data_IF_443420400917
#
_entry.id   IF_443420400917
#
_cell.length_a   1.000
_cell.length_b   1.000
_cell.length_c   1.000
_cell.angle_alpha   90.00
_cell.angle_beta   90.00
_cell.angle_gamma   90.00
#
_symmetry.space_group_name_H-M   'P 1'
#
loop_
_entity.id
_entity.type
_entity.pdbx_description
1 polymer ?
#
# COMPACT_ATOMS: atom_id res chain seq x y z
N UNK A 1 22.55 -0.22 52.82
CA UNK A 1 21.49 0.65 52.20
C UNK A 1 21.05 -0.52 51.24
N UNK A 2 19.80 -1.37 51.34
CA UNK A 2 19.61 -2.42 50.13
C UNK A 2 18.45 -1.94 50.24
N UNK A 3 18.27 -1.95 48.22
CA UNK A 3 17.26 -2.21 47.81
C UNK A 3 16.25 -2.71 47.89
N UNK A 4 14.95 -2.37 48.62
CA UNK A 4 13.83 -3.38 48.50
C UNK A 4 13.84 -3.67 47.19
N UNK A 5 13.37 -4.49 46.29
CA UNK A 5 12.54 -4.84 45.13
C UNK A 5 10.65 -4.21 45.51
N UNK A 6 10.40 -3.31 44.16
CA UNK A 6 9.44 -2.49 43.88
C UNK A 6 8.00 -4.11 43.84
N UNK A 7 8.52 -4.94 43.37
CA UNK A 7 7.84 -5.99 43.38
C UNK A 7 7.43 -6.75 44.95
N UNK A 8 8.18 -6.92 45.71
CA UNK A 8 7.53 -6.78 47.30
C UNK A 8 7.04 -6.04 47.88
N UNK A 9 6.97 -5.19 47.53
CA UNK A 9 5.58 -3.79 48.15
C UNK A 9 4.58 -4.08 47.22
N UNK A 10 4.53 -4.59 46.30
CA UNK A 10 3.04 -5.02 45.22
C UNK A 10 2.91 -6.29 45.96
N UNK A 11 2.99 -7.11 46.47
CA UNK A 11 2.40 -8.43 47.03
C UNK A 11 2.08 -8.55 47.87
N UNK A 12 2.85 -7.37 49.30
CA UNK A 12 2.54 -7.11 50.62
C UNK A 12 1.17 -6.31 50.65
N UNK A 13 0.86 -5.88 49.29
CA UNK A 13 -0.87 -4.89 49.47
C UNK A 13 -1.75 -5.62 49.39
N UNK A 14 -1.53 -6.45 48.52
CA UNK A 14 -2.76 -7.96 48.53
C UNK A 14 -3.30 -9.35 49.20
N UNK A 15 -3.79 -8.65 50.05
CA UNK A 15 -4.78 -10.25 51.06
C UNK A 15 -5.29 -11.12 49.97
N UNK A 16 -5.10 -11.52 49.17
CA UNK A 16 -5.41 -12.54 48.52
C UNK A 16 -5.55 -13.80 49.54
N UNK A 17 -6.58 -14.42 50.16
CA UNK A 17 -6.73 -15.88 50.37
C UNK A 17 -6.10 -17.12 49.49
N UNK A 18 -5.02 -17.52 50.17
CA UNK A 18 -3.93 -18.86 49.69
C UNK A 18 -5.64 -19.81 48.70
N UNK A 19 -6.78 -19.55 49.07
CA UNK A 19 -7.60 -20.59 48.20
C UNK A 19 -8.26 -19.98 46.99
N UNK A 20 -7.62 -18.64 46.62
CA UNK A 20 -8.32 -17.97 45.58
C UNK A 20 -7.65 -17.78 44.86
N UNK A 21 -6.10 -17.88 45.00
CA UNK A 21 -4.98 -18.27 43.60
C UNK A 21 -4.82 -19.42 43.37
N UNK A 22 -5.27 -20.42 43.46
CA UNK A 22 -5.35 -21.64 42.93
C UNK A 22 -6.54 -21.62 42.03
N UNK A 23 -7.69 -20.88 42.12
CA UNK A 23 -8.45 -20.84 41.40
C UNK A 23 -8.13 -19.99 39.84
N UNK A 24 -7.32 -18.68 40.22
CA UNK A 24 -6.48 -18.31 38.99
C UNK A 24 -5.47 -19.28 38.16
N UNK A 25 -4.75 -19.84 38.94
CA UNK A 25 -4.04 -20.97 38.01
C UNK A 25 -4.96 -21.87 37.27
N UNK A 26 -5.71 -22.32 38.04
CA UNK A 26 -6.95 -23.31 37.19
C UNK A 26 -7.38 -22.94 36.10
N UNK A 27 -7.66 -21.26 36.47
CA UNK A 27 -8.53 -20.81 35.35
C UNK A 27 -7.41 -20.67 34.07
N UNK A 28 -6.14 -20.21 34.37
CA UNK A 28 -5.18 -19.89 33.97
C UNK A 28 -4.69 -21.02 32.65
N UNK A 29 -4.96 -22.03 33.65
CA UNK A 29 -4.17 -23.51 32.59
C UNK A 29 -5.54 -24.13 31.90
N UNK A 30 -7.10 -23.87 32.20
CA UNK A 30 -7.89 -24.28 31.53
C UNK A 30 -7.97 -23.49 30.21
N UNK A 31 -7.83 -21.88 30.38
CA UNK A 31 -7.73 -21.02 29.24
C UNK A 31 -6.13 -21.02 28.06
N UNK A 32 -5.20 -21.49 29.17
CA UNK A 32 -4.13 -22.42 28.35
C UNK A 32 -4.23 -23.53 27.36
N UNK A 33 -5.23 -24.36 27.64
CA UNK A 33 -5.56 -25.82 27.13
C UNK A 33 -6.59 -24.84 25.93
N UNK A 34 -7.52 -24.64 26.13
CA UNK A 34 -8.53 -23.78 24.84
C UNK A 34 -7.91 -22.81 24.26
N UNK A 35 -6.53 -22.46 24.28
CA UNK A 35 -5.82 -21.46 23.75
C UNK A 35 -5.03 -22.27 22.30
N UNK A 36 -4.78 -23.77 22.69
CA UNK A 36 -4.58 -24.49 21.85
C UNK A 36 -5.90 -25.22 20.65
N UNK A 37 -6.84 -25.53 21.25
CA UNK A 37 -8.28 -26.72 20.55
C UNK A 37 -8.74 -25.37 19.34
N UNK A 38 -8.77 -23.99 19.45
CA UNK A 38 -9.44 -22.68 18.44
C UNK A 38 -8.74 -22.24 17.94
N UNK A 39 -7.77 -22.36 17.67
CA UNK A 39 -6.53 -21.80 16.28
C UNK A 39 -6.60 -23.41 15.28
N UNK A 40 -7.24 -23.70 14.58
CA UNK A 40 -7.03 -23.93 13.46
C UNK A 40 -8.32 -23.49 12.57
N UNK A 41 -8.68 -22.55 12.54
CA UNK A 41 -10.05 -21.78 12.05
C UNK A 41 -9.91 -20.60 11.40
N UNK A 42 -9.49 -20.88 9.89
CA UNK A 42 -8.83 -18.98 9.67
C UNK A 42 -7.23 -18.92 9.68
N UNK A 43 -6.93 -19.41 9.09
CA UNK A 43 -5.65 -19.26 7.93
C UNK A 43 -6.39 -19.04 6.82
N UNK A 44 -7.31 -18.28 6.42
CA UNK A 44 -7.24 -18.11 5.16
C UNK A 44 -6.26 -17.63 4.10
N UNK A 45 -5.99 -19.17 3.37
CA UNK A 45 -4.41 -18.53 2.26
C UNK A 45 -5.19 -17.10 1.68
N UNK A 46 -4.30 -16.30 2.24
CA UNK A 46 -4.64 -15.15 0.95
C UNK A 46 -4.06 -14.89 -0.23
N UNK A 47 -5.25 -14.89 -0.83
CA UNK A 47 -5.03 -14.98 -2.51
C UNK A 47 -3.92 -14.09 -2.74
N UNK A 48 -2.55 -14.79 -3.69
CA UNK A 48 -1.67 -14.12 -4.21
C UNK A 48 -2.26 -13.15 -5.29
N UNK A 49 -2.23 -11.99 -4.86
CA UNK A 49 -3.20 -11.16 -5.46
C UNK A 49 -1.43 -10.17 -6.08
N UNK A 50 -1.78 -10.16 -7.52
CA UNK A 50 -0.66 -9.48 -8.41
C UNK A 50 -1.12 -7.45 -8.02
N UNK A 51 -0.49 -6.73 -6.97
CA UNK A 51 -0.87 -5.72 -7.16
C UNK A 51 0.62 -4.72 -6.36
N UNK A 52 0.78 -3.58 -6.73
CA UNK A 52 1.77 -2.89 -6.42
C UNK A 52 1.47 -1.27 -6.26
N UNK A 53 1.91 -0.58 -5.10
CA UNK A 53 2.47 0.97 -5.10
C UNK A 53 3.11 1.41 -5.89
N UNK A 54 4.14 0.61 -5.90
CA UNK A 54 5.74 1.08 -6.45
C UNK A 54 6.56 0.24 -5.91
N UNK A 55 6.48 -0.69 -5.17
CA UNK A 55 7.46 -1.64 -4.52
C UNK A 55 7.74 -2.48 -5.39
N UNK A 56 7.25 -2.77 -6.76
CA UNK A 56 7.25 -3.77 -8.21
C UNK A 56 6.86 -3.60 -8.71
N UNK A 57 7.46 -3.83 -10.36
CA UNK A 57 6.95 -3.81 -11.26
C UNK A 57 5.90 -4.68 -11.62
N UNK A 58 4.41 -3.76 -12.39
CA UNK A 58 3.69 -5.47 -13.34
C UNK A 58 3.82 -5.47 -14.66
N UNK A 59 4.46 -4.61 -14.97
CA UNK A 59 5.41 -4.50 -16.67
C UNK A 59 6.83 -5.36 -16.60
N UNK A 60 6.92 -6.40 -15.58
CA UNK A 60 8.32 -7.03 -15.76
C UNK A 60 9.00 -7.70 -17.23
N UNK A 61 8.77 -7.58 -17.88
CA UNK A 61 8.82 -8.01 -19.83
C UNK A 61 9.39 -6.30 -20.29
N UNK A 62 9.02 -5.45 -20.04
CA UNK A 62 9.34 -3.90 -20.77
C UNK A 62 10.99 -3.60 -20.11
N UNK A 63 11.44 -2.84 -20.71
CA UNK A 63 12.79 -2.19 -20.25
C UNK A 63 12.44 -1.65 -18.98
N UNK A 64 13.29 -1.91 -18.00
CA UNK A 64 13.09 -0.51 -16.62
C UNK A 64 14.35 -0.55 -16.43
N UNK A 65 14.19 1.18 -16.07
CA UNK A 65 15.56 1.69 -16.17
C UNK A 65 15.77 1.36 -14.25
N UNK A 66 17.47 1.51 -14.23
CA UNK A 66 18.14 1.21 -12.80
C UNK A 66 17.83 2.66 -11.75
N UNK A 67 17.33 3.45 -11.77
CA UNK A 67 16.79 4.71 -11.61
C UNK A 67 15.08 4.23 -10.95
N UNK A 68 14.70 3.20 -12.21
CA UNK A 68 13.40 2.89 -11.65
C UNK A 68 13.14 1.29 -10.70
N UNK A 69 14.13 0.84 -10.91
CA UNK A 69 14.54 -0.41 -9.51
C UNK A 69 15.69 0.40 -8.72
N UNK A 70 16.08 1.33 -8.56
CA UNK A 70 16.14 1.86 -7.16
C UNK A 70 15.62 2.79 -6.62
N UNK A 71 14.15 3.28 -7.13
CA UNK A 71 13.16 3.75 -6.87
C UNK A 71 12.10 3.31 -5.91
N UNK A 72 12.03 1.62 -6.85
CA UNK A 72 11.03 0.32 -6.09
C UNK A 72 11.82 0.20 -4.94
N UNK A 73 12.83 -0.20 -4.80
CA UNK A 73 13.87 -0.25 -3.74
C UNK A 73 14.00 0.45 -2.35
N UNK A 74 13.58 2.03 -2.53
CA UNK A 74 13.75 2.93 -1.74
C UNK A 74 11.98 2.84 -1.38
N UNK A 75 11.00 2.62 -1.75
CA UNK A 75 9.65 2.66 -1.94
C UNK A 75 9.37 1.30 -0.10
N UNK A 76 10.12 -0.33 -0.35
CA UNK A 76 10.23 -1.13 0.03
C UNK A 76 10.94 -0.82 1.33
N UNK A 77 11.98 0.26 1.25
CA UNK A 77 12.65 0.58 2.90
C UNK A 77 12.04 1.68 3.32
N UNK A 78 11.00 2.47 2.36
CA UNK A 78 9.96 3.12 3.24
C UNK A 78 11.04 5.11 3.54
N UNK A 79 11.42 4.71 1.86
CA UNK A 79 12.24 5.94 2.00
C UNK A 79 12.07 6.85 0.50
N UNK A 80 10.59 7.64 1.45
CA UNK A 80 9.82 7.92 -0.07
C UNK A 80 10.73 9.28 -0.97
N UNK A 81 11.09 10.44 0.28
CA UNK A 81 12.14 10.94 -0.36
C UNK A 81 13.23 10.65 -1.40
N UNK A 82 13.73 9.78 -1.32
CA UNK A 82 14.50 9.19 -2.21
C UNK A 82 14.42 8.43 -3.19
N UNK A 83 12.97 7.81 -3.07
CA UNK A 83 12.13 7.41 -4.30
C UNK A 83 11.88 8.11 -5.19
N UNK A 84 11.08 8.84 -4.57
CA UNK A 84 10.60 10.88 -5.69
C UNK A 84 12.01 11.19 -6.39
N UNK A 85 13.14 11.47 -5.70
CA UNK A 85 14.48 11.88 -6.13
C UNK A 85 15.00 10.70 -7.96
N UNK A 86 14.53 9.63 -7.42
CA UNK A 86 14.67 8.29 -8.50
C UNK A 86 13.61 8.05 -9.66
N UNK A 87 12.59 8.24 -9.28
CA UNK A 87 11.36 7.97 -10.20
C UNK A 87 11.31 9.26 -11.26
N UNK A 88 12.06 10.25 -10.54
CA UNK A 88 11.72 11.84 -11.56
C UNK A 88 13.38 11.85 -12.28
N UNK A 89 14.43 10.93 -12.26
CA UNK A 89 15.23 10.94 -12.64
C UNK A 89 15.08 9.57 -14.11
N UNK A 90 14.58 8.72 -13.55
CA UNK A 90 13.86 7.42 -14.36
C UNK A 90 12.95 8.22 -15.94
N UNK A 91 11.86 8.89 -15.15
CA UNK A 91 11.23 9.85 -16.15
C UNK A 91 11.95 10.42 -17.22
N UNK A 92 12.76 11.37 -16.33
CA UNK A 92 13.12 12.18 -17.48
C UNK A 92 14.23 11.49 -18.73
N UNK A 93 14.64 10.03 -18.02
CA UNK A 93 15.21 9.18 -19.47
C UNK A 93 14.50 8.83 -20.12
N UNK A 94 13.27 8.15 -19.24
CA UNK A 94 11.65 7.72 -20.25
C UNK A 94 10.35 8.29 -19.83
N UNK A 95 9.81 9.68 -20.92
CA UNK A 95 9.08 10.39 -20.29
C UNK A 95 7.96 9.55 -19.92
N UNK A 96 7.57 8.62 -20.78
CA UNK A 96 6.16 8.05 -21.29
C UNK A 96 5.94 6.67 -20.54
N UNK A 97 6.28 6.44 -18.82
CA UNK A 97 6.13 5.45 -18.47
C UNK A 97 5.17 6.04 -17.58
N UNK A 98 3.97 5.35 -17.53
CA UNK A 98 2.49 5.93 -16.80
C UNK A 98 2.39 5.12 -15.55
N UNK A 99 3.40 3.76 -15.38
CA UNK A 99 3.64 2.88 -14.03
C UNK A 99 4.58 3.84 -13.03
N UNK A 100 5.64 4.58 -13.64
CA UNK A 100 6.41 5.25 -12.83
C UNK A 100 6.01 6.25 -12.21
N UNK A 101 4.76 7.27 -13.27
CA UNK A 101 4.21 8.71 -12.56
C UNK A 101 3.38 8.01 -11.29
N UNK A 102 2.59 7.24 -11.08
CA UNK A 102 1.57 6.50 -10.42
C UNK A 102 2.76 6.06 -9.04
N UNK A 103 4.18 5.62 -9.61
CA UNK A 103 5.12 5.36 -8.35
C UNK A 103 5.75 6.77 -7.80
N UNK A 104 5.70 7.39 -8.35
CA UNK A 104 6.23 8.69 -8.20
C UNK A 104 5.16 9.59 -7.19
N UNK A 105 3.81 9.66 -7.77
CA UNK A 105 2.65 10.38 -6.95
C UNK A 105 2.41 9.53 -5.55
N UNK A 106 2.22 8.20 -5.87
CA UNK A 106 2.14 7.30 -4.48
C UNK A 106 3.36 7.67 -3.60
N UNK A 107 4.69 8.04 -3.92
CA UNK A 107 5.69 8.23 -3.18
C UNK A 107 5.66 9.96 -2.40
N UNK A 108 5.31 10.46 -3.33
CA UNK A 108 5.01 11.87 -2.89
C UNK A 108 3.82 12.04 -1.66
N UNK A 109 2.52 11.58 -1.83
CA UNK A 109 1.36 10.75 -1.29
C UNK A 109 1.97 10.78 0.08
N UNK A 110 2.73 9.76 0.26
CA UNK A 110 3.53 9.02 1.70
C UNK A 110 4.51 10.02 2.30
N UNK A 111 5.32 10.62 1.43
CA UNK A 111 6.35 11.22 1.99
C UNK A 111 5.62 12.69 3.02
N UNK A 112 4.24 12.98 2.40
CA UNK A 112 3.62 13.88 2.63
C UNK A 112 2.75 14.01 3.92
N UNK A 113 1.94 12.46 3.78
CA UNK A 113 1.91 11.81 4.82
C UNK A 113 3.15 12.04 6.32
N UNK A 114 4.14 11.59 5.80
CA UNK A 114 5.37 11.24 7.25
C UNK A 114 5.61 12.65 7.55
N UNK A 115 5.70 13.23 6.98
CA UNK A 115 6.60 14.70 6.90
C UNK A 115 6.00 16.15 7.26
N UNK A 116 4.27 15.67 7.17
CA UNK A 116 3.15 17.34 7.34
C UNK A 116 2.44 16.51 7.56
N UNK A 117 2.22 15.79 8.15
CA UNK A 117 0.80 14.64 8.81
C UNK A 117 -0.42 14.84 7.60
N UNK A 118 -0.25 15.21 6.79
CA UNK A 118 -1.27 14.95 5.30
C UNK A 118 -2.06 13.04 5.54
N UNK A 119 -3.47 13.62 5.26
CA UNK A 119 -4.01 12.55 4.87
C UNK A 119 -4.24 11.94 3.23
N UNK A 120 -4.03 10.52 3.22
CA UNK A 120 -4.51 9.76 2.15
C UNK A 120 -5.81 9.34 1.76
N UNK A 121 -6.02 9.24 0.22
CA UNK A 121 -7.52 8.69 -0.23
C UNK A 121 -6.77 7.67 -1.07
N UNK A 122 -7.07 6.38 -0.96
CA UNK A 122 -6.46 5.37 -2.02
C UNK A 122 -7.51 4.82 -2.29
N UNK A 123 -7.17 4.55 -3.81
CA UNK A 123 -7.98 3.95 -4.53
C UNK A 123 -7.14 2.82 -5.35
N UNK A 124 -7.98 2.04 -6.00
CA UNK A 124 -7.08 0.82 -6.62
C UNK A 124 -7.86 1.24 -8.16
N UNK A 125 -6.60 0.41 -9.23
CA UNK A 125 -6.92 0.41 -10.60
C UNK A 125 -7.09 -1.13 -11.17
N UNK A 126 -7.77 -1.75 -11.62
CA UNK A 126 -7.68 -3.42 -12.03
C UNK A 126 -6.99 -2.91 -13.85
N UNK A 127 -5.98 -3.60 -14.20
CA UNK A 127 -5.53 -3.38 -15.77
C UNK A 127 -5.35 -4.57 -15.92
N UNK A 128 -5.04 -5.48 -16.95
CA UNK A 128 -4.73 -6.40 -17.64
C UNK A 128 -3.28 -5.91 -18.16
N UNK A 129 -2.12 -6.36 -17.12
CA UNK A 129 -1.26 -6.08 -17.12
C UNK A 129 -0.09 -7.34 -17.83
N UNK A 130 -0.23 -7.96 -17.60
CA UNK A 130 0.01 -9.13 -18.15
C UNK A 130 -1.05 -9.78 -19.56
N UNK A 131 -1.69 -9.85 -19.67
CA UNK A 131 -2.79 -9.93 -20.56
C UNK A 131 -2.56 -9.25 -22.07
N UNK A 132 -3.05 -7.94 -21.45
CA UNK A 132 -3.01 -6.94 -22.75
C UNK A 132 -2.06 -5.58 -21.99
N UNK A 133 -0.68 -5.34 -22.57
CA UNK A 133 0.14 -4.76 -21.81
C UNK A 133 -0.07 -3.16 -21.96
N UNK A 134 0.03 -2.83 -23.41
CA UNK A 134 -0.65 -1.38 -24.08
C UNK A 134 -1.49 -0.88 -23.38
N UNK A 135 -2.57 -1.80 -23.76
CA UNK A 135 -4.22 -1.26 -22.95
C UNK A 135 -3.75 -0.74 -21.47
N UNK A 136 -3.38 -1.75 -20.62
CA UNK A 136 -2.87 -1.40 -19.63
C UNK A 136 -2.16 -0.29 -19.31
N UNK A 137 -1.03 0.04 -19.89
CA UNK A 137 -0.57 1.03 -20.54
C UNK A 137 -1.31 2.36 -20.77
N UNK A 138 -2.24 2.53 -21.08
CA UNK A 138 -2.94 3.62 -22.10
C UNK A 138 -3.62 3.61 -20.42
N UNK A 139 -4.34 2.89 -19.86
CA UNK A 139 -5.40 2.90 -18.53
C UNK A 139 -4.60 3.74 -17.32
N UNK A 140 -3.35 3.48 -17.51
CA UNK A 140 -2.55 3.97 -16.38
C UNK A 140 -1.87 5.22 -16.81
N UNK A 141 -1.59 5.46 -18.04
CA UNK A 141 -1.63 7.41 -18.60
C UNK A 141 -3.07 8.28 -18.07
N UNK A 142 -4.06 7.76 -18.15
CA UNK A 142 -5.45 8.58 -18.07
C UNK A 142 -5.26 8.63 -16.17
N UNK A 143 -5.14 7.41 -15.45
CA UNK A 143 -5.19 7.64 -13.93
C UNK A 143 -3.73 8.33 -13.52
N UNK A 144 -2.50 7.98 -14.04
CA UNK A 144 -1.71 8.77 -14.13
C UNK A 144 -1.22 10.43 -14.15
N UNK A 145 -2.31 10.58 -14.80
CA UNK A 145 -2.37 12.17 -15.26
C UNK A 145 -3.19 12.24 -14.27
N UNK A 146 -4.54 12.02 -13.62
CA UNK A 146 -6.09 12.32 -12.75
C UNK A 146 -4.98 12.16 -11.92
N UNK A 147 -4.04 11.35 -10.96
CA UNK A 147 -3.82 11.48 -9.95
C UNK A 147 -2.38 12.54 -9.71
N UNK A 148 -1.76 12.98 -10.95
CA UNK A 148 -0.65 13.74 -10.74
C UNK A 148 -1.47 15.24 -10.75
N UNK A 149 -2.18 15.72 -11.65
CA UNK A 149 -3.33 16.77 -11.22
C UNK A 149 -4.00 16.93 -9.79
N UNK A 150 -4.15 16.12 -9.16
CA UNK A 150 -4.66 15.95 -8.03
C UNK A 150 -3.73 16.21 -7.29
N UNK A 151 -3.02 15.40 -7.19
CA UNK A 151 -1.97 15.60 -5.88
C UNK A 151 -0.53 16.86 -5.81
N UNK A 152 -0.94 17.65 -7.05
CA UNK A 152 0.48 18.02 -7.25
C UNK A 152 -0.17 19.69 -8.06
N UNK A 153 -0.98 19.38 -8.78
CA UNK A 153 -1.46 20.37 -10.22
C UNK A 153 -0.26 19.43 -11.72
N UNK A 154 -0.64 19.38 -13.33
CA UNK A 154 0.29 19.30 -14.68
C UNK A 154 1.26 19.70 -14.08
N UNK A 155 1.45 21.22 -14.03
CA UNK A 155 2.15 22.68 -14.35
C UNK A 155 3.70 21.98 -13.22
N UNK A 156 3.28 21.60 -11.72
CA UNK A 156 4.23 21.73 -11.33
C UNK A 156 4.80 20.37 -11.07
N UNK A 157 4.17 19.15 -11.63
CA UNK A 157 5.05 17.97 -11.76
C UNK A 157 5.85 17.85 -12.56
N UNK A 158 5.05 18.13 -13.88
CA UNK A 158 6.07 18.87 -15.45
C UNK A 158 7.23 19.01 -15.07
N UNK A 159 7.08 20.14 -14.21
CA UNK A 159 8.54 21.40 -14.32
C UNK A 159 8.76 20.09 -13.39
N UNK A 160 9.01 19.42 -12.05
CA UNK A 160 9.45 18.59 -11.11
C UNK A 160 10.34 17.73 -11.89
N UNK A 161 9.33 17.25 -13.24
CA UNK A 161 10.15 15.44 -13.52
C UNK A 161 11.50 16.49 -14.77
N UNK A 162 11.68 17.29 -15.23
CA UNK A 162 11.91 18.09 -16.20
C UNK A 162 13.31 18.29 -15.74
N UNK A 163 13.48 19.27 -14.57
CA UNK A 163 14.18 19.70 -13.39
C UNK A 163 14.25 19.22 -11.98
N UNK A 164 15.01 18.10 -11.96
CA UNK A 164 15.48 17.41 -10.92
C UNK A 164 16.01 18.69 -9.54
N UNK A 165 16.18 19.74 -9.48
CA UNK A 165 16.84 20.16 -8.66
C UNK A 165 15.33 21.10 -8.36
N UNK A 166 14.62 21.64 -8.77
CA UNK A 166 13.40 21.80 -8.80
C UNK A 166 12.68 21.19 -7.46
N UNK A 167 12.35 22.76 -6.51
CA UNK A 167 11.51 21.95 -5.01
C UNK A 167 10.12 21.28 -5.40
N UNK A 168 9.50 20.22 -5.67
CA UNK A 168 8.41 19.67 -5.88
C UNK A 168 7.73 20.31 -4.56
N UNK A 169 6.56 21.03 -4.71
CA UNK A 169 5.40 22.00 -3.67
C UNK A 169 4.02 21.44 -4.25
N UNK A 170 4.01 19.81 -4.26
CA UNK A 170 2.54 19.37 -4.36
C UNK A 170 1.69 19.94 -2.50
N UNK A 171 0.84 20.15 -3.12
CA UNK A 171 -0.31 20.62 -1.91
C UNK A 171 -1.61 19.35 -1.51
N UNK A 172 -1.49 18.56 -2.37
CA UNK A 172 -2.31 17.84 -2.61
C UNK A 172 -3.98 18.57 -2.92
N UNK A 173 -5.13 18.18 -3.00
CA UNK A 173 -6.56 18.52 -3.46
C UNK A 173 -7.50 18.02 -2.21
N UNK A 174 -8.47 18.40 -2.37
CA UNK A 174 -10.06 18.35 -1.10
C UNK A 174 -9.24 18.43 0.38
N UNK A 175 -8.87 19.68 0.64
CA UNK A 175 -8.42 20.26 2.05
C UNK A 175 -6.88 19.48 2.31
N UNK A 176 -6.58 19.47 1.29
CA UNK A 176 -4.81 19.28 1.49
C UNK A 176 -4.47 17.51 1.30
N UNK A 177 -5.79 16.50 1.05
CA UNK A 177 -5.34 15.36 0.94
C UNK A 177 -4.83 14.69 -0.65
N UNK A 178 -4.00 13.50 0.12
CA UNK A 178 -3.15 13.17 -1.58
C UNK A 178 -4.32 11.93 -1.90
N UNK A 179 -3.73 11.52 -3.09
CA UNK A 179 -4.41 10.56 -3.79
C UNK A 179 -2.83 9.36 -3.99
N UNK A 180 -3.47 8.46 -3.45
CA UNK A 180 -2.21 6.73 -3.74
C UNK A 180 -3.64 6.52 -4.48
N UNK A 181 -2.59 5.47 -5.56
CA UNK A 181 -3.19 4.84 -6.61
C UNK A 181 -2.56 3.15 -6.15
N UNK A 182 -3.24 1.81 -5.96
CA UNK A 182 -2.45 0.91 -6.26
C UNK A 182 -3.37 0.32 -7.23
N UNK A 183 -2.37 -0.92 -8.13
CA UNK A 183 -1.82 -1.06 -9.44
C UNK A 183 -2.33 -2.43 -9.14
N UNK A 184 -3.90 -3.47 -9.55
CA UNK A 184 -3.99 -4.60 -9.70
C UNK A 184 -3.77 -5.14 -11.17
N UNK A 185 -3.16 -6.21 -10.92
CA UNK A 185 -3.05 -6.87 -12.44
C UNK A 185 -3.88 -8.02 -12.21
N UNK A 186 -5.26 -7.93 -13.11
CA UNK A 186 -6.15 -8.97 -13.24
C UNK A 186 -5.90 -9.82 -14.76
N UNK A 187 -4.60 -9.37 -15.30
CA UNK A 187 -4.21 -10.69 -16.44
C UNK A 187 -4.79 -11.17 -17.64
N UNK A 188 -5.84 -9.95 -18.21
CA UNK A 188 -7.38 -10.41 -18.97
C UNK A 188 -7.63 -11.78 -18.15
N UNK A 189 -7.64 -12.08 -17.05
CA UNK A 189 -8.42 -13.79 -16.68
C UNK A 189 -9.44 -13.26 -16.06
N UNK A 190 -10.87 -14.03 -16.31
CA UNK A 190 -12.28 -13.76 -15.37
C UNK A 190 -11.87 -14.15 -13.73
N UNK A 191 -11.46 -15.33 -13.77
CA UNK A 191 -10.72 -15.43 -12.59
C UNK A 191 -10.41 -14.96 -11.54
N UNK A 192 -9.21 -14.02 -11.86
CA UNK A 192 -7.91 -13.07 -11.58
C UNK A 192 -8.78 -11.98 -11.07
N UNK A 193 -9.99 -11.52 -12.16
CA UNK A 193 -10.77 -10.36 -11.88
C UNK A 193 -11.80 -10.82 -10.57
N UNK A 194 -12.16 -11.94 -10.55
CA UNK A 194 -12.84 -12.01 -9.74
C UNK A 194 -12.52 -12.19 -7.88
N UNK A 195 -10.80 -13.26 -8.06
CA UNK A 195 -10.30 -12.91 -7.11
C UNK A 195 -9.20 -11.53 -6.16
N UNK A 196 -9.42 -10.57 -7.30
CA UNK A 196 -8.75 -9.28 -6.93
C UNK A 196 -10.34 -8.62 -6.70
N UNK A 197 -11.60 -8.35 -6.57
CA UNK A 197 -12.95 -7.81 -6.48
C UNK A 197 -12.57 -8.35 -4.83
N UNK A 198 -13.16 -9.79 -4.58
CA UNK A 198 -13.10 -10.60 -3.56
C UNK A 198 -12.00 -9.94 -2.18
N UNK A 199 -11.12 -9.63 -3.04
CA UNK A 199 -9.99 -9.01 -1.96
C UNK A 199 -10.06 -7.71 -1.38
N UNK A 200 -10.80 -6.38 -2.77
CA UNK A 200 -10.54 -5.46 -2.78
C UNK A 200 -11.86 -5.26 -1.93
N UNK A 201 -12.82 -5.62 -1.83
CA UNK A 201 -13.90 -5.45 -1.10
C UNK A 201 -13.65 -5.55 1.25
N UNK A 202 -12.71 -6.86 0.73
CA UNK A 202 -12.28 -5.77 1.92
C UNK A 202 -11.42 -5.24 2.62
N UNK A 203 -11.16 -4.49 2.13
CA UNK A 203 -10.42 -3.42 2.03
C UNK A 203 -10.54 -2.32 3.02
N UNK A 204 -11.34 -1.77 3.74
CA UNK A 204 -11.75 -0.60 4.35
C UNK A 204 -11.42 0.51 3.95
N UNK A 205 -9.73 0.64 3.54
CA UNK A 205 -9.46 1.78 3.65
C UNK A 205 -9.36 2.21 1.60
N UNK A 206 -9.75 1.27 0.77
CA UNK A 206 -10.13 1.68 -0.51
C UNK A 206 -11.17 2.25 -0.65
N UNK A 207 -11.24 3.62 -1.18
CA UNK A 207 -13.00 3.85 -1.58
C UNK A 207 -13.20 3.86 -2.35
N UNK A 208 -12.62 3.82 -3.65
CA UNK A 208 -13.13 3.61 -5.01
C UNK A 208 -11.93 2.34 -6.08
N UNK A 209 -13.02 1.92 -6.79
CA UNK A 209 -11.89 1.29 -8.09
C UNK A 209 -12.25 1.62 -9.10
N UNK A 210 -11.05 1.75 -10.09
CA UNK A 210 -11.37 2.30 -11.60
C UNK A 210 -11.26 0.31 -12.31
N UNK A 211 -11.98 0.20 -12.95
CA UNK A 211 -11.68 -1.03 -14.40
C UNK A 211 -13.40 -1.88 -13.65
N UNK A 212 -13.25 -3.22 -14.61
CA UNK A 212 -12.24 -3.70 -15.04
C UNK A 212 -12.39 -2.89 -16.82
N UNK A 213 -11.01 -3.45 -17.85
CA UNK A 213 -11.28 -3.21 -19.09
C UNK A 213 -12.35 -3.49 -19.85
N UNK A 214 -12.31 -4.91 -19.98
CA UNK A 214 -13.24 -5.42 -20.80
C UNK A 214 -14.71 -6.00 -20.04
N UNK A 215 -15.45 -5.79 -20.50
CA UNK A 215 -16.67 -6.74 -20.16
C UNK A 215 -16.74 -8.26 -19.38
N UNK A 216 -16.07 -9.07 -19.78
CA UNK A 216 -15.86 -10.45 -19.62
C UNK A 216 -15.65 -10.48 -18.08
N UNK A 217 -14.05 -9.22 -17.79
CA UNK A 217 -13.35 -9.00 -16.42
C UNK A 217 -14.77 -8.22 -15.66
N UNK A 218 -15.13 -7.56 -16.04
CA UNK A 218 -16.40 -6.47 -15.22
C UNK A 218 -17.42 -7.60 -14.71
N UNK A 219 -18.26 -8.47 -15.40
CA UNK A 219 -19.48 -9.46 -15.16
C UNK A 219 -18.12 -10.43 -13.90
N UNK A 220 -17.37 -10.93 -14.03
CA UNK A 220 -16.90 -11.85 -13.03
C UNK A 220 -16.31 -11.05 -11.87
N UNK A 221 -16.34 -10.15 -11.97
CA UNK A 221 -15.30 -9.11 -10.75
C UNK A 221 -16.63 -8.73 -9.83
N UNK A 222 -18.15 -8.74 -10.36
CA UNK A 222 -19.10 -8.49 -9.29
C UNK A 222 -20.46 -7.86 -10.32
#
# INVERSE_FOLDING_TARGET
MTQQNLWQKFIQRIKVPLEVAGLFIAIILILRDVGELVIPMIVRDLPNINNSIGEKTLFPSGEISSEKELGMREIKEKRFNSAISYFRQSLNLKQNDPETVIFLNNSIAQAKKINQNRKILKIAVSIPANGEPNIAAEILRGVAQAQSEFNCGLAEISLAIKDIQHQLNCQGSLNGKFLQVTIFDDKYQPETAKKNAKYLVKQKDIIAIIGHYSSPMTLSAG
#
